data_IF_183264025515
#
_entry.id   IF_183264025515
#
_cell.length_a   1.000
_cell.length_b   1.000
_cell.length_c   1.000
_cell.angle_alpha   90.00
_cell.angle_beta   90.00
_cell.angle_gamma   90.00
#
_symmetry.space_group_name_H-M   'P 1'
#
loop_
_entity.id
_entity.type
_entity.pdbx_description
1 polymer ?
#
# COMPACT_ATOMS: atom_id res chain seq x y z
N UNK A 1 -46.22 9.33 44.12
CA UNK A 1 -45.15 8.33 43.77
C UNK A 1 -44.61 8.67 42.01
N UNK A 2 -43.81 8.55 41.44
CA UNK A 2 -43.45 8.95 40.15
C UNK A 2 -44.36 8.27 39.26
N UNK A 3 -44.42 8.66 37.99
CA UNK A 3 -44.62 8.37 36.86
C UNK A 3 -44.13 7.10 36.14
N UNK A 4 -44.19 6.11 35.84
CA UNK A 4 -43.33 5.29 34.63
C UNK A 4 -44.27 5.73 33.65
N UNK A 5 -43.27 6.76 32.82
CA UNK A 5 -42.72 6.89 31.52
C UNK A 5 -43.10 5.35 30.72
N UNK A 6 -43.91 6.00 29.16
CA UNK A 6 -44.47 4.39 28.64
C UNK A 6 -43.34 3.83 28.13
N UNK A 7 -43.21 2.14 28.08
CA UNK A 7 -42.50 1.39 27.63
C UNK A 7 -41.96 1.42 26.34
N UNK A 8 -40.41 1.30 26.29
CA UNK A 8 -39.47 1.40 25.43
C UNK A 8 -39.95 0.52 23.62
N UNK A 9 -40.15 1.06 22.84
CA UNK A 9 -40.83 0.80 21.34
C UNK A 9 -39.73 -0.32 21.33
N UNK A 10 -40.21 -1.87 20.64
CA UNK A 10 -39.72 -2.54 20.76
C UNK A 10 -38.49 -2.85 19.16
N UNK A 11 -39.38 -1.88 17.88
CA UNK A 11 -38.81 -0.98 16.97
C UNK A 11 -38.33 0.09 16.72
N UNK A 12 -37.44 0.57 17.30
CA UNK A 12 -36.51 1.48 16.40
C UNK A 12 -36.31 1.16 15.09
N UNK A 13 -36.79 1.65 14.10
CA UNK A 13 -36.75 1.87 13.16
C UNK A 13 -35.51 2.73 12.63
N UNK A 14 -34.35 1.98 12.20
CA UNK A 14 -33.10 2.83 12.32
C UNK A 14 -33.60 3.98 11.02
N UNK A 15 -33.76 4.92 11.56
CA UNK A 15 -33.64 6.56 10.53
C UNK A 15 -32.54 6.66 9.50
N UNK A 16 -31.59 5.67 9.99
CA UNK A 16 -30.87 6.26 9.08
C UNK A 16 -30.63 5.50 7.80
N UNK A 17 -30.65 5.88 6.54
CA UNK A 17 -30.12 5.71 4.99
C UNK A 17 -29.01 4.96 5.31
N UNK A 18 -28.63 3.66 5.38
CA UNK A 18 -27.52 3.81 4.45
C UNK A 18 -27.33 3.37 3.55
N UNK A 19 -25.83 4.34 3.09
CA UNK A 19 -25.71 4.95 1.41
C UNK A 19 -24.85 3.69 1.49
N UNK A 20 -25.09 3.39 -0.37
CA UNK A 20 -24.36 2.23 -1.27
C UNK A 20 -23.15 2.47 -0.76
N UNK A 21 -22.24 1.45 -0.33
CA UNK A 21 -20.86 1.37 -0.45
C UNK A 21 -20.49 0.60 -2.11
N UNK A 22 -19.14 0.97 -2.91
CA UNK A 22 -18.48 0.45 -4.01
C UNK A 22 -18.13 -0.58 -3.89
N UNK A 23 -18.22 -1.94 -3.90
CA UNK A 23 -17.77 -3.20 -3.97
C UNK A 23 -16.82 -3.12 -4.72
N UNK A 24 -15.63 -3.56 -4.06
CA UNK A 24 -14.40 -3.51 -5.53
C UNK A 24 -13.47 -5.24 -5.16
N UNK A 25 -13.47 -6.14 -6.14
CA UNK A 25 -13.06 -7.23 -6.05
C UNK A 25 -12.01 -7.61 -5.64
N UNK A 26 -12.24 -8.54 -4.53
CA UNK A 26 -11.07 -9.38 -3.23
C UNK A 26 -9.67 -9.60 -4.20
N UNK A 27 -9.78 -10.51 -5.49
CA UNK A 27 -8.52 -10.74 -5.96
C UNK A 27 -7.98 -9.67 -6.95
N UNK A 28 -8.15 -8.24 -6.59
CA UNK A 28 -7.79 -7.04 -7.06
C UNK A 28 -7.87 -7.13 -8.75
N UNK A 29 -7.72 -6.37 -9.32
CA UNK A 29 -7.69 -6.25 -11.01
C UNK A 29 -6.48 -7.19 -11.93
N UNK A 30 -7.36 -7.77 -12.83
CA UNK A 30 -7.02 -8.93 -13.31
C UNK A 30 -5.90 -8.72 -14.31
N UNK A 31 -6.59 -7.46 -15.05
CA UNK A 31 -5.38 -7.01 -16.33
C UNK A 31 -4.15 -6.46 -16.18
N UNK A 32 -3.48 -6.46 -17.05
CA UNK A 32 -1.93 -5.99 -16.66
C UNK A 32 -2.02 -4.64 -16.54
N UNK A 33 -1.17 -4.58 -15.56
CA UNK A 33 -0.81 -3.32 -14.89
C UNK A 33 -0.91 -2.40 -16.36
N UNK A 34 -1.34 -1.12 -16.51
CA UNK A 34 -0.83 -0.08 -17.95
C UNK A 34 0.72 0.46 -17.69
N UNK A 35 1.03 0.66 -19.05
CA UNK A 35 2.41 1.39 -18.85
C UNK A 35 2.96 2.97 -18.27
N UNK A 36 4.00 2.56 -17.69
CA UNK A 36 3.93 3.67 -16.42
C UNK A 36 4.34 4.86 -17.08
N UNK A 37 3.45 5.79 -16.48
CA UNK A 37 2.89 6.82 -17.24
C UNK A 37 3.49 8.26 -17.16
N UNK A 38 4.95 8.20 -16.20
CA UNK A 38 5.90 9.25 -16.23
C UNK A 38 6.86 8.69 -16.44
N UNK A 39 7.78 9.97 -16.65
CA UNK A 39 9.21 9.90 -17.38
C UNK A 39 10.43 9.50 -16.33
N UNK A 40 11.31 8.95 -16.97
CA UNK A 40 12.58 9.40 -15.97
C UNK A 40 12.51 10.47 -14.80
N UNK A 41 13.32 10.55 -13.68
CA UNK A 41 13.44 12.18 -13.33
C UNK A 41 14.88 13.21 -14.14
N UNK A 42 13.99 13.97 -14.35
CA UNK A 42 14.40 14.82 -15.29
C UNK A 42 15.94 15.60 -14.50
N UNK A 43 16.08 15.72 -13.27
CA UNK A 43 17.11 16.70 -12.42
C UNK A 43 18.23 15.60 -12.76
N UNK A 44 17.96 14.51 -11.87
CA UNK A 44 19.26 13.21 -12.34
C UNK A 44 19.28 13.15 -14.06
N UNK A 45 18.58 13.07 -14.44
CA UNK A 45 19.02 12.42 -16.25
C UNK A 45 19.92 13.82 -16.10
N UNK A 46 19.46 15.15 -16.33
CA UNK A 46 20.37 16.14 -16.37
C UNK A 46 21.33 16.47 -16.29
N UNK A 47 21.93 15.99 -14.88
CA UNK A 47 23.05 16.25 -14.32
C UNK A 47 23.85 14.71 -15.05
N UNK A 48 23.14 14.05 -14.98
CA UNK A 48 23.93 12.69 -15.60
C UNK A 48 24.45 13.10 -16.96
N UNK A 49 23.74 13.82 -17.99
CA UNK A 49 23.87 14.11 -19.37
C UNK A 49 25.38 15.00 -18.78
N UNK A 50 24.97 16.23 -18.52
CA UNK A 50 26.27 17.15 -18.02
C UNK A 50 27.32 16.53 -17.68
N UNK A 51 27.53 15.93 -16.66
CA UNK A 51 28.59 15.10 -16.25
C UNK A 51 29.54 14.10 -17.29
N UNK A 52 28.78 13.35 -18.43
CA UNK A 52 28.84 12.60 -19.44
C UNK A 52 29.44 13.89 -20.37
N UNK A 53 28.82 14.67 -20.57
CA UNK A 53 30.03 15.72 -21.48
C UNK A 53 31.35 16.31 -21.05
N UNK A 54 31.42 16.78 -19.53
CA UNK A 54 32.47 16.73 -19.06
C UNK A 54 33.76 15.48 -19.12
N UNK A 55 33.39 14.48 -19.04
CA UNK A 55 34.10 13.11 -18.85
C UNK A 55 34.84 13.05 -20.37
N UNK A 56 33.72 12.92 -21.31
CA UNK A 56 33.99 12.94 -22.67
C UNK A 56 34.69 14.04 -23.06
N UNK A 57 34.68 15.42 -22.84
CA UNK A 57 35.70 16.27 -23.09
C UNK A 57 37.21 16.28 -22.73
N UNK A 58 36.81 15.60 -21.71
CA UNK A 58 38.46 15.59 -20.61
C UNK A 58 39.38 14.43 -21.31
N UNK A 59 37.86 13.40 -21.04
CA UNK A 59 38.83 12.40 -22.61
C UNK A 59 39.20 12.83 -23.64
N UNK A 60 39.09 13.51 -24.57
CA UNK A 60 39.28 14.25 -25.85
C UNK A 60 40.86 14.78 -25.52
N UNK A 61 40.78 15.70 -24.67
CA UNK A 61 41.93 16.28 -24.08
C UNK A 61 43.08 15.46 -23.86
N UNK A 62 42.67 14.44 -22.86
CA UNK A 62 43.80 13.12 -22.87
C UNK A 62 44.32 13.12 -24.00
N UNK A 63 43.46 12.69 -24.95
CA UNK A 63 44.01 11.82 -26.01
C UNK A 63 44.65 12.47 -26.97
N UNK A 64 44.50 14.12 -26.42
CA UNK A 64 45.03 15.02 -27.32
C UNK A 64 46.64 15.23 -27.11
N UNK A 65 47.18 14.52 -25.43
CA UNK A 65 48.06 14.90 -25.00
C UNK A 65 48.35 15.97 -24.36
N UNK A 66 46.88 16.87 -23.85
CA UNK A 66 46.94 17.82 -23.18
C UNK A 66 47.28 17.59 -21.52
N UNK A 67 47.66 18.64 -20.89
CA UNK A 67 47.93 18.29 -19.26
C UNK A 67 46.11 18.20 -18.59
N UNK A 68 45.98 17.02 -18.31
CA UNK A 68 44.50 16.89 -17.57
C UNK A 68 44.35 16.43 -16.47
N UNK A 69 43.99 16.79 -15.18
CA UNK A 69 44.18 16.41 -14.30
C UNK A 69 43.14 15.45 -14.09
N UNK A 70 44.27 14.05 -13.94
CA UNK A 70 43.46 12.31 -14.29
C UNK A 70 42.52 12.32 -13.51
N UNK A 71 42.98 12.46 -11.51
CA UNK A 71 42.36 12.48 -10.40
C UNK A 71 41.15 13.93 -10.75
N UNK A 72 40.90 14.16 -10.94
CA UNK A 72 39.37 15.30 -11.66
C UNK A 72 39.02 14.39 -12.86
N UNK A 73 39.38 13.51 -13.96
CA UNK A 73 38.74 12.53 -14.67
C UNK A 73 37.98 11.57 -13.54
N UNK A 74 38.75 10.80 -12.92
CA UNK A 74 38.46 9.78 -12.30
C UNK A 74 37.21 10.06 -11.56
N UNK A 75 37.34 11.35 -10.56
CA UNK A 75 35.93 11.35 -9.83
C UNK A 75 34.70 11.72 -11.09
N UNK A 76 34.90 11.90 -11.98
CA UNK A 76 33.84 12.65 -12.90
C UNK A 76 32.88 11.61 -13.35
N UNK A 77 34.18 10.41 -13.59
CA UNK A 77 33.78 9.12 -14.36
C UNK A 77 32.97 8.34 -13.31
N UNK A 78 33.45 8.42 -12.01
CA UNK A 78 32.85 7.82 -10.73
C UNK A 78 31.54 8.52 -10.60
N UNK A 79 31.35 9.92 -10.96
CA UNK A 79 30.00 10.57 -10.39
C UNK A 79 29.17 10.13 -11.91
N UNK A 80 29.56 10.36 -13.15
CA UNK A 80 28.87 9.19 -13.54
C UNK A 80 28.30 7.92 -13.66
N UNK A 81 28.91 7.07 -13.24
CA UNK A 81 28.77 5.70 -12.84
C UNK A 81 27.14 5.55 -11.70
N UNK A 82 27.53 6.71 -10.60
CA UNK A 82 26.65 6.77 -9.24
C UNK A 82 25.76 7.40 -9.91
N UNK A 83 25.46 8.50 -10.86
CA UNK A 83 24.48 8.86 -11.62
C UNK A 83 23.63 7.90 -12.06
N UNK A 84 23.83 7.02 -13.02
CA UNK A 84 23.47 6.26 -13.72
C UNK A 84 23.11 5.16 -13.19
N UNK A 85 23.37 4.45 -11.74
CA UNK A 85 22.67 3.34 -11.34
C UNK A 85 21.93 3.99 -10.40
N UNK A 86 21.81 5.17 -9.87
CA UNK A 86 20.79 6.24 -9.20
C UNK A 86 19.02 5.85 -10.38
N UNK A 87 19.33 6.42 -11.90
CA UNK A 87 18.58 6.74 -12.62
C UNK A 87 17.58 5.40 -12.88
N UNK A 88 18.60 4.43 -12.82
CA UNK A 88 18.16 2.82 -13.24
C UNK A 88 17.46 2.37 -12.38
N UNK A 89 18.47 2.16 -10.91
CA UNK A 89 17.53 1.67 -9.79
C UNK A 89 15.90 2.23 -9.68
N UNK A 90 16.11 3.82 -9.57
CA UNK A 90 14.87 4.46 -9.46
C UNK A 90 13.66 3.68 -10.32
N UNK A 91 14.14 4.26 -11.14
CA UNK A 91 13.16 3.43 -13.12
C UNK A 91 12.61 2.77 -12.70
N UNK A 92 13.48 1.36 -12.15
CA UNK A 92 13.02 -0.03 -12.39
C UNK A 92 11.87 -0.66 -10.86
N UNK A 93 12.72 0.60 -9.64
CA UNK A 93 11.79 0.26 -8.28
C UNK A 93 10.28 0.80 -8.16
N UNK A 94 10.46 2.02 -9.51
CA UNK A 94 9.21 2.71 -9.34
C UNK A 94 8.44 1.54 -10.22
N UNK A 95 8.92 1.24 -11.36
CA UNK A 95 8.06 0.36 -12.54
C UNK A 95 7.25 -0.55 -11.50
N UNK A 96 8.23 -1.85 -10.30
CA UNK A 96 7.84 -2.31 -9.96
C UNK A 96 6.82 -2.10 -8.93
N UNK A 97 7.05 -1.18 -8.08
CA UNK A 97 5.82 -0.71 -6.83
C UNK A 97 5.12 -0.02 -7.63
N UNK A 98 4.80 0.10 -9.02
CA UNK A 98 3.56 0.45 -9.63
C UNK A 98 2.89 -1.14 -10.35
N UNK A 99 3.83 -1.60 -10.91
CA UNK A 99 3.34 -3.32 -10.90
C UNK A 99 2.11 -3.81 -9.99
N UNK A 100 2.95 -4.07 -8.66
CA UNK A 100 2.48 -4.42 -7.30
C UNK A 100 0.94 -3.46 -6.64
N UNK A 101 0.92 -2.45 -7.26
CA UNK A 101 0.21 -1.19 -7.07
C UNK A 101 -1.18 -1.39 -7.61
N UNK A 102 -0.60 -1.67 -8.90
CA UNK A 102 -2.06 -2.26 -10.41
C UNK A 102 -2.87 -3.72 -9.54
N UNK A 103 -2.03 -4.51 -9.06
CA UNK A 103 -2.64 -6.15 -8.40
C UNK A 103 -3.85 -5.80 -7.18
N UNK A 104 -3.82 -4.28 -6.20
CA UNK A 104 -5.16 -4.14 -5.62
C UNK A 104 -6.28 -4.17 -5.35
N UNK A 105 -7.15 -4.08 -4.80
CA UNK A 105 -8.69 -4.20 -5.32
C UNK A 105 -9.21 -2.46 -5.80
N UNK A 106 -8.36 -1.84 -5.23
CA UNK A 106 -8.70 0.03 -5.68
C UNK A 106 -8.05 0.10 -7.02
N UNK A 107 -7.44 -0.49 -8.03
CA UNK A 107 -6.94 -0.74 -9.12
C UNK A 107 -8.14 -0.70 -9.84
N UNK A 108 -8.88 -1.40 -9.73
CA UNK A 108 -10.16 -1.20 -10.56
C UNK A 108 -10.89 -0.06 -10.71
N UNK A 109 -10.87 0.65 -9.31
CA UNK A 109 -11.62 2.14 -9.42
C UNK A 109 -10.64 3.13 -10.28
N UNK A 110 -9.42 2.93 -9.92
CA UNK A 110 -8.99 3.98 -10.60
C UNK A 110 -8.36 3.63 -11.71
N UNK A 111 -8.66 2.28 -12.60
CA UNK A 111 -8.77 2.22 -13.88
C UNK A 111 -10.39 2.35 -14.16
N UNK A 112 -11.13 2.72 -13.79
CA UNK A 112 -12.59 2.77 -14.26
C UNK A 112 -12.38 4.68 -14.18
N UNK A 113 -12.12 5.17 -13.30
CA UNK A 113 -11.67 6.85 -13.00
C UNK A 113 -11.01 7.40 -13.89
N UNK A 114 -9.68 6.84 -14.53
CA UNK A 114 -8.77 6.98 -15.55
C UNK A 114 -7.44 7.63 -14.22
N UNK A 115 -7.38 7.43 -13.31
CA UNK A 115 -6.21 8.08 -12.18
C UNK A 115 -5.12 7.39 -12.20
N UNK A 116 -4.43 7.31 -13.50
CA UNK A 116 -3.12 6.85 -14.13
C UNK A 116 -2.27 7.75 -13.56
N UNK A 117 -2.43 8.91 -13.94
CA UNK A 117 -1.09 9.83 -13.58
C UNK A 117 -1.41 10.27 -12.26
N UNK A 118 -1.87 10.30 -11.41
CA UNK A 118 -2.15 10.30 -9.44
C UNK A 118 -1.79 9.03 -9.01
N UNK A 119 -2.12 8.10 -9.32
CA UNK A 119 -1.32 6.65 -8.75
C UNK A 119 0.21 6.14 -9.29
N UNK A 120 0.75 7.25 -10.58
CA UNK A 120 1.91 7.15 -10.92
C UNK A 120 2.91 7.85 -9.94
N UNK A 121 2.21 9.03 -9.39
CA UNK A 121 2.60 10.34 -8.44
C UNK A 121 2.63 9.88 -6.95
N UNK A 122 2.07 9.02 -6.63
CA UNK A 122 2.09 8.39 -5.61
C UNK A 122 3.22 7.61 -5.61
N UNK A 123 3.82 6.76 -6.30
CA UNK A 123 4.74 5.84 -6.40
C UNK A 123 5.93 6.42 -6.45
N UNK A 124 6.02 7.64 -7.58
CA UNK A 124 7.35 8.52 -7.15
C UNK A 124 7.30 9.20 -5.55
N UNK A 125 6.53 9.52 -5.48
CA UNK A 125 6.26 10.14 -3.58
C UNK A 125 6.69 8.85 -2.74
N UNK A 126 6.11 7.65 -3.17
CA UNK A 126 6.31 6.99 -2.26
C UNK A 126 8.15 5.98 -1.84
N UNK A 127 8.88 6.39 -3.34
CA UNK A 127 9.76 5.86 -3.50
C UNK A 127 10.77 6.82 -3.46
N UNK A 128 10.68 7.92 -3.02
CA UNK A 128 11.12 9.23 -2.45
C UNK A 128 11.52 8.54 -0.70
N UNK A 129 10.41 8.92 -0.27
CA UNK A 129 10.18 8.50 0.89
C UNK A 129 11.19 7.20 1.67
N UNK A 130 10.70 6.15 1.32
CA UNK A 130 11.55 5.34 1.83
C UNK A 130 12.48 5.42 1.46
N UNK A 131 13.25 6.22 0.65
CA UNK A 131 14.99 6.66 0.79
C UNK A 131 15.28 7.78 1.51
N UNK A 132 14.46 8.13 2.35
CA UNK A 132 14.72 9.05 3.72
C UNK A 132 14.32 10.49 3.71
N UNK A 133 13.41 10.75 2.16
CA UNK A 133 13.03 12.13 2.21
C UNK A 133 11.86 12.18 2.82
N UNK A 134 11.54 13.01 4.05
CA UNK A 134 10.52 13.03 4.73
C UNK A 134 9.56 13.94 3.85
N UNK A 135 9.93 14.74 3.27
CA UNK A 135 8.73 15.87 2.84
C UNK A 135 8.14 15.02 1.66
N UNK A 136 8.44 14.17 0.48
CA UNK A 136 8.05 13.12 0.14
C UNK A 136 6.76 12.05 0.59
N UNK A 137 7.90 11.60 2.38
CA UNK A 137 6.51 10.75 2.86
C UNK A 137 5.43 11.64 3.65
N UNK A 138 5.19 13.28 3.64
CA UNK A 138 3.91 13.66 4.33
C UNK A 138 2.70 13.77 2.88
N UNK A 139 3.42 13.70 1.26
CA UNK A 139 2.87 14.03 0.14
C UNK A 139 2.57 12.74 -0.24
N UNK A 140 3.09 11.86 0.15
CA UNK A 140 2.52 10.10 -0.01
C UNK A 140 1.65 9.71 0.66
N UNK A 141 1.33 10.53 1.81
CA UNK A 141 0.74 9.88 2.72
C UNK A 141 -0.62 10.75 2.43
N UNK A 142 -0.87 11.86 2.03
CA UNK A 142 -1.73 12.51 1.52
C UNK A 142 -2.54 11.97 0.02
N UNK A 143 -1.50 11.89 -0.77
CA UNK A 143 -1.79 10.68 -2.50
C UNK A 143 -2.60 9.43 -1.76
N UNK A 144 -1.95 8.65 -1.03
CA UNK A 144 -2.59 7.75 -0.38
C UNK A 144 -3.66 7.59 -0.12
N UNK A 145 -4.54 8.69 1.03
CA UNK A 145 -5.51 9.30 1.77
C UNK A 145 -6.48 9.09 0.51
N UNK A 146 -6.11 10.16 -0.57
CA UNK A 146 -6.97 10.38 -1.67
C UNK A 146 -6.63 9.23 -2.74
N UNK A 147 -6.59 8.48 -3.13
CA UNK A 147 -6.29 7.20 -3.58
C UNK A 147 -6.98 5.51 -3.22
N UNK A 148 -7.14 6.10 -1.62
CA UNK A 148 -8.31 5.31 -1.11
C UNK A 148 -7.33 3.71 -0.44
N UNK A 149 -6.09 3.83 -0.33
CA UNK A 149 -5.16 3.08 0.02
C UNK A 149 -4.99 2.73 1.65
N UNK A 150 -6.11 3.86 2.58
CA UNK A 150 -6.34 4.00 4.33
C UNK A 150 -7.59 3.17 3.88
N UNK A 151 -7.70 2.81 5.18
CA UNK A 151 -9.38 2.22 5.77
C UNK A 151 -10.25 3.61 5.72
N UNK A 152 -9.61 4.76 6.18
CA UNK A 152 -10.31 5.96 6.44
C UNK A 152 -10.65 6.72 5.28
N UNK A 153 -9.96 6.42 4.02
CA UNK A 153 -9.71 6.86 2.72
C UNK A 153 -10.93 6.04 2.10
N UNK A 154 -10.78 4.97 2.53
CA UNK A 154 -11.79 3.54 1.50
C UNK A 154 -13.11 3.98 1.89
N UNK A 155 -13.03 4.43 3.17
CA UNK A 155 -14.37 4.44 4.04
C UNK A 155 -15.32 5.64 3.34
N UNK A 156 -14.04 7.06 3.51
CA UNK A 156 -14.63 8.65 2.62
C UNK A 156 -15.29 8.08 1.09
N UNK A 157 -14.40 7.58 0.31
CA UNK A 157 -14.82 7.18 -1.48
C UNK A 157 -15.83 6.34 -1.42
N UNK A 158 -16.30 5.57 0.05
CA UNK A 158 -17.50 4.36 0.12
C UNK A 158 -17.16 2.87 -0.53
N UNK A 159 -15.38 2.84 -1.08
CA UNK A 159 -15.49 1.32 -1.14
C UNK A 159 -15.47 0.49 -0.28
N UNK A 160 -15.61 -0.90 -0.77
CA UNK A 160 -15.38 -1.74 0.29
C UNK A 160 -14.94 -2.89 -0.60
N UNK A 161 -14.14 -3.90 0.05
CA UNK A 161 -13.25 -4.90 -0.71
C UNK A 161 -14.24 -5.86 -0.64
N UNK A 162 -14.83 -6.51 -1.56
CA UNK A 162 -15.69 -7.82 -1.65
C UNK A 162 -15.18 -8.65 -0.70
N UNK A 163 -15.73 -8.78 0.21
CA UNK A 163 -14.86 -10.58 1.67
C UNK A 163 -15.21 -11.60 0.60
N UNK A 164 -13.23 -12.25 0.44
CA UNK A 164 -12.84 -13.08 -0.28
C UNK A 164 -13.56 -14.11 0.74
N UNK A 165 -14.82 -15.28 -0.23
CA UNK A 165 -14.64 -16.26 0.84
C UNK A 165 -13.70 -17.20 1.40
N UNK A 166 -12.61 -16.59 0.79
CA UNK A 166 -11.15 -17.49 2.04
C UNK A 166 -10.62 -17.09 3.03
N UNK A 167 -11.41 -16.10 3.40
CA UNK A 167 -11.60 -15.19 4.66
C UNK A 167 -12.38 -16.33 5.66
N UNK A 168 -13.49 -16.70 4.89
CA UNK A 168 -14.49 -17.35 6.07
C UNK A 168 -14.27 -18.90 6.13
N UNK A 169 -13.72 -19.23 5.05
CA UNK A 169 -12.71 -20.78 5.02
C UNK A 169 -11.27 -20.81 6.09
N UNK A 170 -11.11 -19.77 6.01
CA UNK A 170 -9.33 -19.40 7.30
C UNK A 170 -9.99 -19.36 8.86
N UNK A 171 -11.09 -18.96 9.00
CA UNK A 171 -11.93 -18.67 10.40
C UNK A 171 -12.66 -19.98 10.30
N UNK A 172 -13.56 -20.74 9.43
CA UNK A 172 -13.89 -22.39 9.62
C UNK A 172 -12.55 -23.17 10.10
N UNK A 173 -11.07 -22.88 9.49
CA UNK A 173 -10.54 -24.20 9.78
C UNK A 173 -9.84 -23.61 10.52
N UNK A 174 -9.83 -22.81 11.97
CA UNK A 174 -8.86 -22.33 13.00
C UNK A 174 -10.14 -22.28 13.98
N UNK A 175 -11.16 -23.28 14.26
CA UNK A 175 -12.09 -23.07 15.25
C UNK A 175 -11.71 -24.72 15.41
N UNK A 176 -11.24 -24.36 16.79
CA UNK A 176 -10.83 -25.86 17.38
C UNK A 176 -12.29 -27.03 17.80
N UNK A 177 -12.28 -28.02 17.66
CA UNK A 177 -13.54 -28.66 18.06
C UNK A 177 -13.83 -28.48 19.38
N UNK A 178 -15.21 -28.36 19.90
CA UNK A 178 -15.51 -27.63 20.88
C UNK A 178 -15.02 -28.92 21.54
N UNK A 179 -14.60 -28.56 23.25
CA UNK A 179 -14.32 -29.35 23.61
C UNK A 179 -15.23 -30.94 24.68
N UNK A 180 -14.73 -32.22 24.62
CA UNK A 180 -15.81 -32.91 24.95
C UNK A 180 -15.76 -33.00 26.73
N UNK A 181 -17.77 -32.61 26.70
CA UNK A 181 -18.11 -31.78 28.07
C UNK A 181 -17.32 -33.28 28.83
N UNK A 182 -16.76 -32.78 30.19
CA UNK A 182 -16.18 -33.79 31.18
C UNK A 182 -17.49 -34.51 32.12
N UNK A 183 -17.47 -35.69 32.12
CA UNK A 183 -18.91 -36.17 32.83
C UNK A 183 -18.55 -35.70 34.46
N UNK A 184 -20.01 -35.08 34.80
CA UNK A 184 -19.98 -34.56 35.93
C UNK A 184 -20.06 -35.43 37.37
N UNK A 185 -18.74 -35.43 37.66
CA UNK A 185 -18.88 -36.23 38.86
C UNK A 185 -19.75 -35.97 40.24
N UNK A 186 -20.88 -37.12 40.23
CA UNK A 186 -21.66 -36.52 41.31
C UNK A 186 -21.39 -36.87 43.01
N UNK A 187 -21.43 -35.71 43.52
CA UNK A 187 -20.94 -36.09 45.16
C UNK A 187 -22.07 -36.50 45.49
N UNK A 188 -21.73 -37.49 46.68
CA UNK A 188 -22.17 -38.70 47.17
C UNK A 188 -22.44 -38.15 48.83
N UNK A 189 -23.85 -37.36 48.93
CA UNK A 189 -23.88 -36.36 50.57
C UNK A 189 -24.37 -37.63 51.49
N UNK A 190 -23.98 -37.90 52.87
CA UNK A 190 -23.90 -38.83 53.73
C UNK A 190 -25.15 -38.49 54.40
N UNK A 191 -25.97 -39.49 54.63
CA UNK A 191 -26.80 -39.83 55.58
C UNK A 191 -28.58 -39.99 55.64
N UNK A 192 -28.97 -40.82 55.32
CA UNK A 192 -30.61 -40.63 55.62
C UNK A 192 -31.14 -42.46 55.78
N UNK A 193 -30.58 -43.06 56.69
CA UNK A 193 -31.55 -44.25 57.12
C UNK A 193 -31.93 -44.38 58.59
N UNK A 194 -32.91 -43.61 58.60
CA UNK A 194 -34.35 -44.24 59.39
C UNK A 194 -35.20 -45.30 59.71
N UNK A 195 -34.45 -46.04 61.11
CA UNK A 195 -35.30 -47.17 61.25
C UNK A 195 -35.34 -47.63 62.53
N UNK A 196 -36.51 -47.12 63.08
CA UNK A 196 -37.21 -48.10 63.94
C UNK A 196 -38.30 -47.37 64.59
#
# INVERSE_FOLDING_TARGET
MAGMGPPPQQHRRRRNATVAMTKLPAEGRQKTAPRWPLGEDIETRARLTVARRKVADLEERQAAGEPINEAALTRLQERVEVLEEIVATQTDAEKRMWRELWKTPQAVAWARLRWYREVAQYVRWKFHAENGNLKAGAEARQLGDRLGLTPLAMLRLRWEVAGDELDDKRKENTTPPPAPQRPDLKAVDPGAVAGS
#
